data_IF_251114774227
#
_entry.id   IF_251114774227
#
_cell.length_a   1.000
_cell.length_b   1.000
_cell.length_c   1.000
_cell.angle_alpha   90.00
_cell.angle_beta   90.00
_cell.angle_gamma   90.00
#
_symmetry.space_group_name_H-M   'P 1'
#
loop_
_entity.id
_entity.type
_entity.pdbx_description
1 polymer ?
#
# COMPACT_ATOMS: atom_id res chain seq x y z
N UNK A 1 -25.40 -28.61 -16.59
CA UNK A 1 -24.88 -26.97 -17.31
C UNK A 1 -23.29 -27.44 -16.50
N UNK A 2 -22.66 -26.94 -17.11
CA UNK A 2 -20.76 -26.86 -17.13
C UNK A 2 -20.85 -25.98 -16.12
N UNK A 3 -19.62 -26.46 -15.27
CA UNK A 3 -19.67 -25.78 -13.94
C UNK A 3 -18.52 -24.24 -14.18
N UNK A 4 -18.77 -23.48 -13.65
CA UNK A 4 -18.10 -21.89 -13.86
C UNK A 4 -16.86 -21.89 -12.36
N UNK A 5 -16.66 -22.74 -12.04
CA UNK A 5 -15.42 -23.47 -10.91
C UNK A 5 -14.56 -24.39 -11.19
N UNK A 6 -12.84 -23.60 -11.17
CA UNK A 6 -11.87 -24.30 -11.54
C UNK A 6 -11.74 -24.48 -10.84
N UNK A 7 -10.35 -25.78 -10.86
CA UNK A 7 -9.66 -25.71 -9.89
C UNK A 7 -8.09 -25.98 -10.98
N UNK A 8 -6.97 -25.03 -10.88
CA UNK A 8 -5.93 -25.05 -11.79
C UNK A 8 -5.43 -26.80 -11.80
N UNK A 9 -5.30 -27.63 -10.54
CA UNK A 9 -4.85 -29.03 -10.33
C UNK A 9 -5.56 -29.86 -11.25
N UNK A 10 -6.77 -29.82 -11.61
CA UNK A 10 -7.49 -30.22 -11.89
C UNK A 10 -7.71 -30.17 -13.79
N UNK A 11 -7.34 -28.79 -14.05
CA UNK A 11 -7.65 -28.26 -15.19
C UNK A 11 -6.53 -28.97 -16.36
N UNK A 12 -6.94 -29.41 -17.53
CA UNK A 12 -6.53 -30.08 -18.55
C UNK A 12 -6.60 -28.77 -19.94
N UNK A 13 -5.15 -28.43 -19.57
CA UNK A 13 -5.17 -27.20 -20.61
C UNK A 13 -4.98 -28.20 -22.50
N UNK A 14 -5.96 -27.40 -22.98
CA UNK A 14 -6.16 -28.39 -24.09
C UNK A 14 -5.00 -28.42 -25.73
N UNK A 15 -5.30 -29.25 -26.34
CA UNK A 15 -3.98 -29.58 -27.00
C UNK A 15 -2.47 -29.84 -26.33
N UNK A 16 -2.46 -29.64 -24.79
CA UNK A 16 -1.27 -30.11 -24.31
C UNK A 16 -1.57 -29.94 -22.49
N UNK A 17 -0.91 -30.76 -21.85
CA UNK A 17 -1.04 -30.56 -20.30
C UNK A 17 0.23 -29.64 -19.64
N UNK A 18 -0.46 -29.01 -19.50
CA UNK A 18 0.39 -27.73 -18.39
C UNK A 18 0.80 -28.36 -17.21
N UNK A 19 1.55 -28.29 -16.47
CA UNK A 19 1.42 -28.66 -15.04
C UNK A 19 1.61 -27.26 -14.92
N UNK A 20 0.34 -26.54 -13.09
CA UNK A 20 0.25 -25.81 -12.67
C UNK A 20 1.49 -25.29 -12.26
N UNK A 21 1.94 -26.49 -11.38
CA UNK A 21 3.60 -26.45 -10.91
C UNK A 21 4.63 -25.58 -11.55
N UNK A 22 4.95 -26.17 -12.72
CA UNK A 22 5.53 -25.28 -14.01
C UNK A 22 4.95 -24.22 -14.37
N UNK A 23 4.10 -23.95 -14.79
CA UNK A 23 3.58 -22.58 -15.21
C UNK A 23 1.91 -22.69 -14.77
N UNK A 24 1.69 -22.05 -13.55
CA UNK A 24 0.22 -21.57 -13.46
C UNK A 24 -0.16 -20.56 -14.25
N UNK A 25 0.62 -19.28 -15.01
CA UNK A 25 0.15 -18.50 -15.32
C UNK A 25 -0.48 -19.33 -16.68
N UNK A 26 -0.01 -19.79 -17.47
CA UNK A 26 -0.53 -20.84 -18.85
C UNK A 26 -1.77 -21.36 -18.41
N UNK A 27 -1.73 -21.86 -17.48
CA UNK A 27 -3.23 -22.83 -17.13
C UNK A 27 -4.17 -21.88 -16.89
N UNK A 28 -3.76 -20.46 -15.77
CA UNK A 28 -4.67 -19.35 -15.62
C UNK A 28 -5.52 -18.85 -17.33
N UNK A 29 -4.79 -18.71 -18.18
CA UNK A 29 -4.83 -18.30 -19.23
C UNK A 29 -5.90 -19.16 -20.11
N UNK A 30 -4.88 -20.18 -20.43
CA UNK A 30 -6.32 -21.57 -20.80
C UNK A 30 -7.78 -21.34 -20.35
N UNK A 31 -7.90 -21.14 -18.69
CA UNK A 31 -9.03 -21.07 -18.41
C UNK A 31 -9.84 -19.93 -18.62
N UNK A 32 -9.33 -19.13 -18.50
CA UNK A 32 -9.50 -17.59 -19.04
C UNK A 32 -10.88 -18.01 -20.46
N UNK A 33 -9.61 -18.32 -21.48
CA UNK A 33 -10.20 -18.48 -22.72
C UNK A 33 -11.22 -19.55 -22.66
N UNK A 34 -11.47 -20.67 -22.29
CA UNK A 34 -11.99 -21.59 -22.19
C UNK A 34 -13.65 -20.86 -21.16
N UNK A 35 -13.39 -19.75 -20.53
CA UNK A 35 -14.58 -18.89 -20.11
C UNK A 35 -14.91 -18.19 -21.24
N UNK A 36 -14.31 -17.69 -22.24
CA UNK A 36 -14.71 -16.53 -22.91
C UNK A 36 -15.23 -17.66 -24.28
N UNK A 37 -14.94 -18.56 -24.38
CA UNK A 37 -15.56 -19.31 -25.50
C UNK A 37 -16.88 -19.88 -25.02
N UNK A 38 -17.02 -20.03 -23.82
CA UNK A 38 -18.86 -20.43 -23.43
C UNK A 38 -19.41 -19.15 -23.18
N UNK A 39 -18.86 -18.13 -22.70
CA UNK A 39 -19.86 -17.13 -22.61
C UNK A 39 -19.39 -16.06 -23.67
N UNK A 40 -20.32 -15.67 -24.28
CA UNK A 40 -20.58 -15.35 -25.70
C UNK A 40 -21.77 -14.18 -25.69
N UNK A 41 -22.68 -14.57 -25.14
CA UNK A 41 -23.73 -13.70 -25.16
C UNK A 41 -23.69 -12.96 -23.81
N UNK A 42 -23.65 -11.42 -24.39
CA UNK A 42 -23.16 -10.42 -23.20
C UNK A 42 -24.27 -10.15 -22.33
N UNK A 43 -25.28 -10.93 -22.55
CA UNK A 43 -26.39 -10.70 -21.57
C UNK A 43 -26.51 -12.12 -20.47
N UNK A 44 -25.35 -12.82 -20.58
CA UNK A 44 -24.97 -13.97 -19.74
C UNK A 44 -23.54 -14.47 -19.81
N UNK A 45 -22.79 -13.34 -19.17
CA UNK A 45 -21.51 -13.38 -18.75
C UNK A 45 -21.26 -13.44 -17.43
N UNK A 46 -21.77 -14.61 -16.64
CA UNK A 46 -21.41 -14.52 -15.07
C UNK A 46 -20.25 -14.38 -14.26
N UNK A 47 -18.94 -14.90 -15.08
CA UNK A 47 -18.15 -14.79 -14.63
C UNK A 47 -17.26 -16.00 -14.43
N UNK A 48 -16.40 -16.59 -13.40
CA UNK A 48 -15.99 -18.04 -12.85
C UNK A 48 -14.91 -17.36 -11.77
N UNK A 49 -15.37 -19.17 -10.92
CA UNK A 49 -14.11 -19.01 -9.93
C UNK A 49 -12.89 -20.09 -10.52
N UNK A 50 -11.96 -19.60 -10.46
CA UNK A 50 -10.75 -19.81 -10.23
C UNK A 50 -9.93 -20.40 -9.34
N UNK A 51 -9.81 -21.54 -8.43
CA UNK A 51 -9.58 -21.92 -7.09
C UNK A 51 -7.64 -22.53 -7.45
N UNK A 52 -6.75 -22.34 -6.26
CA UNK A 52 -5.81 -22.36 -6.19
C UNK A 52 -5.47 -22.99 -5.08
N UNK A 53 -5.61 -24.33 -4.96
CA UNK A 53 -5.22 -24.80 -4.10
C UNK A 53 -3.85 -24.72 -2.96
N UNK A 54 -3.69 -25.11 -1.61
CA UNK A 54 -2.19 -24.82 -1.00
C UNK A 54 -1.25 -26.12 -1.92
N UNK A 55 -0.22 -24.91 -2.18
CA UNK A 55 0.68 -25.65 -2.80
C UNK A 55 1.37 -24.07 -3.61
N UNK A 56 2.85 -24.85 -4.16
CA UNK A 56 3.80 -24.32 -5.14
C UNK A 56 4.05 -24.34 -6.58
N UNK A 57 3.67 -23.07 -6.83
CA UNK A 57 3.08 -22.72 -8.40
C UNK A 57 3.94 -21.59 -9.26
N UNK A 58 5.04 -22.02 -9.85
CA UNK A 58 5.77 -21.45 -10.67
C UNK A 58 4.73 -20.28 -11.17
N UNK A 59 4.66 -18.73 -11.42
CA UNK A 59 4.37 -17.92 -12.82
C UNK A 59 5.19 -17.70 -13.78
N UNK A 60 5.32 -18.12 -15.46
CA UNK A 60 6.35 -17.67 -16.18
C UNK A 60 5.71 -17.04 -16.96
N UNK A 61 4.44 -17.23 -17.28
CA UNK A 61 3.38 -16.37 -18.43
C UNK A 61 2.57 -15.21 -17.21
N UNK A 62 2.65 -14.31 -18.12
CA UNK A 62 1.58 -13.29 -17.34
C UNK A 62 0.04 -13.26 -17.52
N UNK A 63 -0.31 -13.64 -16.83
CA UNK A 63 -1.75 -13.79 -16.68
C UNK A 63 -2.82 -12.86 -17.22
N UNK A 64 -3.40 -12.61 -18.17
CA UNK A 64 -4.14 -11.82 -18.75
C UNK A 64 -5.95 -11.67 -18.41
N UNK A 65 -6.40 -11.07 -17.66
CA UNK A 65 -7.67 -11.07 -16.93
C UNK A 65 -8.85 -9.92 -17.68
N UNK A 66 -9.36 -10.11 -19.01
CA UNK A 66 -10.32 -9.30 -19.63
C UNK A 66 -11.36 -9.63 -19.51
N UNK A 67 -12.18 -10.50 -18.33
CA UNK A 67 -13.54 -10.61 -18.07
C UNK A 67 -13.91 -10.38 -16.95
N UNK A 68 -15.01 -9.56 -16.41
CA UNK A 68 -15.46 -9.52 -15.36
C UNK A 68 -16.23 -10.40 -14.32
N UNK A 69 -16.47 -10.55 -13.34
CA UNK A 69 -16.96 -10.64 -12.09
C UNK A 69 -16.28 -12.44 -11.94
N UNK A 70 -14.68 -12.34 -12.70
CA UNK A 70 -13.78 -13.38 -12.09
C UNK A 70 -13.12 -13.22 -11.03
N UNK A 71 -13.06 -14.34 -10.07
CA UNK A 71 -12.55 -14.59 -8.66
C UNK A 71 -11.62 -15.57 -8.58
N UNK A 72 -10.65 -15.04 -8.55
CA UNK A 72 -9.29 -15.84 -8.46
C UNK A 72 -9.06 -15.98 -6.62
N UNK A 73 -8.88 -17.37 -6.36
CA UNK A 73 -8.92 -17.69 -5.19
C UNK A 73 -8.30 -18.29 -4.67
N UNK A 74 -7.44 -18.63 -3.66
CA UNK A 74 -6.76 -19.68 -3.07
C UNK A 74 -7.09 -19.87 -1.52
N UNK A 75 -6.47 -20.69 -0.54
CA UNK A 75 -6.77 -21.04 0.96
C UNK A 75 -6.05 -21.14 1.83
N UNK A 76 -4.91 -19.59 1.79
CA UNK A 76 -4.09 -19.32 2.36
C UNK A 76 -2.92 -18.13 2.15
N UNK A 77 -3.13 -16.82 2.64
CA UNK A 77 -1.94 -16.14 1.96
C UNK A 77 -0.58 -16.68 2.13
N UNK A 78 -0.31 -17.59 2.82
CA UNK A 78 0.90 -17.88 3.32
C UNK A 78 2.27 -16.86 3.79
N UNK A 79 2.43 -16.09 3.92
CA UNK A 79 3.34 -14.78 3.77
C UNK A 79 4.43 -15.75 5.50
N UNK A 80 5.77 -15.48 4.83
CA UNK A 80 6.98 -15.93 5.86
C UNK A 80 8.31 -14.87 5.53
N UNK A 81 9.04 -14.26 6.28
CA UNK A 81 9.49 -13.24 6.22
C UNK A 81 10.94 -13.73 5.36
N UNK A 82 10.62 -13.50 4.20
CA UNK A 82 12.06 -13.64 2.87
C UNK A 82 12.92 -12.51 3.46
N UNK A 83 13.16 -11.38 4.08
CA UNK A 83 13.84 -10.08 4.75
C UNK A 83 15.10 -11.07 5.46
N UNK A 84 14.02 -11.84 6.48
CA UNK A 84 14.82 -11.91 7.69
C UNK A 84 15.95 -13.44 7.02
N UNK A 85 15.06 -14.33 6.33
CA UNK A 85 15.75 -15.47 5.56
C UNK A 85 16.86 -15.11 5.24
N UNK A 86 16.83 -13.72 4.36
CA UNK A 86 18.16 -13.66 3.32
C UNK A 86 19.11 -12.96 4.02
N UNK A 87 18.73 -12.36 5.29
CA UNK A 87 20.08 -12.24 5.73
C UNK A 87 20.18 -12.64 7.26
N UNK A 88 20.05 -14.04 7.24
CA UNK A 88 20.28 -14.92 8.69
C UNK A 88 21.34 -15.96 7.86
N UNK A 89 21.78 -16.77 8.79
CA UNK A 89 22.29 -18.70 8.77
C UNK A 89 20.91 -19.44 8.69
N UNK A 90 20.51 -19.99 7.83
CA UNK A 90 19.89 -20.61 7.67
C UNK A 90 19.84 -21.80 7.82
N UNK A 91 20.81 -22.77 8.55
CA UNK A 91 21.55 -23.91 8.68
C UNK A 91 20.17 -24.60 9.86
N UNK A 92 19.77 -25.60 9.98
CA UNK A 92 18.54 -25.97 10.61
C UNK A 92 17.05 -25.68 10.76
N UNK A 93 16.77 -24.48 9.75
CA UNK A 93 15.56 -24.36 9.57
C UNK A 93 14.42 -24.76 9.20
N UNK A 94 13.39 -25.02 9.29
CA UNK A 94 11.88 -25.78 9.07
C UNK A 94 11.74 -25.60 8.41
N UNK A 95 11.54 -24.39 7.81
CA UNK A 95 10.93 -23.33 6.28
C UNK A 95 11.84 -22.65 5.47
N UNK A 96 11.63 -22.46 4.51
CA UNK A 96 12.72 -21.52 3.67
C UNK A 96 11.76 -20.25 2.46
N UNK A 97 10.19 -20.54 2.09
CA UNK A 97 10.04 -19.83 1.53
C UNK A 97 8.90 -19.83 1.96
N UNK A 98 7.59 -18.67 1.53
CA UNK A 98 6.09 -18.84 1.60
C UNK A 98 5.70 -19.69 1.13
N UNK A 99 4.23 -20.21 1.98
CA UNK A 99 3.75 -21.03 1.95
C UNK A 99 1.92 -20.88 1.56
N UNK A 100 1.03 -21.42 1.80
CA UNK A 100 -0.49 -21.43 1.40
C UNK A 100 -1.05 -21.19 0.20
N UNK A 101 -1.43 -20.86 -0.73
CA UNK A 101 -1.44 -21.46 -2.46
C UNK A 101 -0.65 -20.02 -2.90
N UNK A 102 0.55 -20.73 -2.68
CA UNK A 102 1.65 -19.68 -3.12
C UNK A 102 2.33 -20.13 -4.71
N UNK A 103 2.24 -18.66 -5.56
CA UNK A 103 2.33 -18.41 -6.18
C UNK A 103 3.77 -17.82 -6.10
N UNK A 104 5.04 -18.38 -6.90
CA UNK A 104 6.44 -17.60 -7.46
C UNK A 104 5.85 -16.89 -8.66
N UNK A 105 6.11 -15.51 -8.59
CA UNK A 105 6.32 -14.76 -9.79
C UNK A 105 8.03 -14.53 -10.29
N UNK A 106 7.96 -15.50 -11.60
CA UNK A 106 9.10 -15.95 -12.00
C UNK A 106 9.25 -14.78 -13.67
N UNK A 107 8.19 -14.73 -14.28
CA UNK A 107 7.82 -13.69 -14.99
C UNK A 107 8.77 -13.89 -15.78
N UNK A 108 9.51 -15.14 -16.68
CA UNK A 108 10.16 -15.37 -17.76
C UNK A 108 9.85 -15.00 -19.33
N UNK A 109 8.45 -14.40 -19.32
CA UNK A 109 7.59 -14.09 -20.64
C UNK A 109 8.06 -12.82 -21.18
N UNK A 110 8.77 -12.11 -20.26
CA UNK A 110 9.39 -10.63 -20.31
C UNK A 110 8.35 -9.54 -19.86
N UNK A 111 7.34 -9.72 -19.14
CA UNK A 111 6.47 -9.22 -18.92
C UNK A 111 6.79 -8.77 -17.19
N UNK A 112 6.29 -7.70 -16.75
CA UNK A 112 6.27 -7.38 -15.01
C UNK A 112 5.43 -7.89 -14.34
N UNK A 113 4.31 -7.97 -14.88
CA UNK A 113 3.13 -8.26 -13.97
C UNK A 113 2.54 -10.08 -14.20
N UNK A 114 2.50 -10.56 -12.76
CA UNK A 114 2.35 -11.49 -12.48
C UNK A 114 0.25 -11.76 -13.13
N UNK A 115 -0.05 -10.57 -12.54
CA UNK A 115 -1.60 -10.66 -12.99
C UNK A 115 -2.19 -9.32 -13.43
N UNK A 116 -2.29 -9.00 -15.34
CA UNK A 116 -2.62 -8.09 -15.71
C UNK A 116 -4.08 -8.10 -15.88
N UNK A 117 -5.06 -6.93 -15.47
CA UNK A 117 -6.50 -6.46 -15.43
C UNK A 117 -6.63 -6.07 -16.04
N UNK A 118 -6.68 -5.89 -17.75
CA UNK A 118 -7.00 -4.64 -18.71
C UNK A 118 -8.08 -5.36 -19.47
N UNK A 119 -8.89 -4.38 -20.03
CA UNK A 119 -10.25 -4.29 -21.20
C UNK A 119 -10.44 -3.07 -22.08
N UNK A 120 -10.07 -3.13 -23.11
CA UNK A 120 -11.18 -1.44 -23.62
C UNK A 120 -12.35 -1.91 -24.30
N UNK A 121 -13.07 -0.80 -24.12
CA UNK A 121 -14.29 0.00 -24.63
C UNK A 121 -15.24 -0.46 -23.27
N UNK A 122 -16.29 -0.51 -23.89
CA UNK A 122 -17.53 -0.53 -22.52
C UNK A 122 -18.10 -1.99 -21.98
N UNK A 123 -18.70 -2.17 -21.14
CA UNK A 123 -18.12 -1.51 -20.16
C UNK A 123 -16.63 -1.50 -19.65
N UNK A 124 -16.55 -0.91 -18.19
CA UNK A 124 -15.50 -0.41 -17.49
C UNK A 124 -15.53 -2.30 -17.06
N UNK A 125 -14.12 -2.91 -16.71
CA UNK A 125 -14.13 -4.50 -15.49
C UNK A 125 -15.24 -4.15 -14.66
N UNK A 126 -15.67 -4.82 -14.05
CA UNK A 126 -16.35 -4.80 -12.73
C UNK A 126 -16.12 -5.86 -12.21
N UNK A 127 -15.92 -6.19 -10.46
CA UNK A 127 -16.48 -7.05 -9.57
C UNK A 127 -15.11 -8.68 -10.17
N UNK A 128 -14.15 -8.46 -10.55
CA UNK A 128 -12.92 -8.65 -10.60
C UNK A 128 -12.63 -9.01 -9.07
N UNK A 129 -12.18 -10.41 -8.77
CA UNK A 129 -11.66 -10.43 -7.34
C UNK A 129 -10.27 -11.57 -7.08
N UNK A 130 -9.48 -10.62 -6.23
CA UNK A 130 -8.47 -11.52 -5.94
C UNK A 130 -8.58 -11.85 -4.29
N UNK A 131 -8.49 -13.52 -4.10
CA UNK A 131 -8.66 -13.74 -2.41
C UNK A 131 -7.67 -14.88 -2.16
N UNK A 132 -7.12 -14.72 -0.95
CA UNK A 132 -6.93 -15.39 0.20
C UNK A 132 -5.47 -16.16 -0.79
N UNK A 133 -4.90 -16.06 -2.13
CA UNK A 133 -3.43 -16.49 -1.92
C UNK A 133 -1.82 -15.85 -1.85
N UNK A 134 -0.86 -16.35 -1.91
CA UNK A 134 0.39 -15.56 -2.16
C UNK A 134 0.80 -15.57 -3.29
N UNK A 135 1.49 -14.27 -3.62
CA UNK A 135 2.03 -13.77 -4.86
C UNK A 135 3.69 -13.42 -4.06
N UNK A 136 4.56 -14.33 -4.64
CA UNK A 136 6.02 -14.49 -4.33
C UNK A 136 6.68 -14.19 -4.78
N UNK A 137 7.81 -12.53 -5.14
CA UNK A 137 8.46 -11.88 -5.79
C UNK A 137 9.95 -12.86 -6.35
N UNK A 138 10.48 -13.94 -5.11
CA UNK A 138 11.05 -14.29 -5.05
C UNK A 138 12.81 -14.17 -4.63
N UNK A 139 12.58 -13.05 -4.93
CA UNK A 139 14.26 -12.45 -5.11
C UNK A 139 14.19 -11.15 -5.37
N UNK A 140 15.21 -10.25 -4.61
CA UNK A 140 15.28 -8.66 -5.47
C UNK A 140 16.72 -8.87 -6.33
N UNK A 141 17.17 -10.24 -6.76
CA UNK A 141 18.17 -10.01 -7.34
C UNK A 141 19.69 -10.11 -6.60
N UNK A 142 20.84 -9.38 -6.90
CA UNK A 142 22.23 -9.62 -6.55
C UNK A 142 21.91 -8.85 -4.93
N UNK A 143 21.23 -7.81 -4.90
CA UNK A 143 20.90 -7.63 -3.48
C UNK A 143 19.68 -7.54 -2.60
N UNK A 144 19.43 -8.67 -1.96
CA UNK A 144 18.50 -9.26 -1.16
C UNK A 144 17.36 -8.00 -0.42
N UNK A 145 18.19 -6.88 -0.49
CA UNK A 145 17.68 -5.55 0.32
C UNK A 145 17.24 -4.77 -0.48
N UNK A 146 17.68 -4.71 -1.73
CA UNK A 146 17.25 -3.23 -2.45
C UNK A 146 15.55 -3.12 -3.03
N UNK A 147 15.30 -4.02 -2.83
CA UNK A 147 13.48 -4.00 -2.38
C UNK A 147 12.74 -3.53 -4.50
N UNK A 148 14.02 -3.68 -5.17
CA UNK A 148 13.60 -4.13 -6.90
C UNK A 148 14.04 -5.50 -7.67
N UNK A 149 13.09 -5.45 -8.44
CA UNK A 149 13.14 -6.74 -9.39
C UNK A 149 12.17 -6.83 -10.37
N UNK A 150 11.57 -5.37 -10.64
CA UNK A 150 10.88 -5.16 -12.19
C UNK A 150 9.42 -6.13 -12.07
N UNK A 151 8.89 -6.92 -10.60
CA UNK A 151 8.00 -7.18 -10.81
C UNK A 151 6.91 -6.73 -10.16
N UNK A 152 5.67 -6.68 -10.96
CA UNK A 152 4.30 -6.69 -10.05
C UNK A 152 3.55 -7.31 -9.67
N UNK A 153 3.23 -7.81 -8.78
CA UNK A 153 1.90 -8.47 -8.17
C UNK A 153 0.91 -8.82 -8.95
N UNK A 154 -0.32 -7.79 -8.48
CA UNK A 154 -1.78 -7.70 -9.35
C UNK A 154 -1.34 -6.00 -10.20
N UNK A 155 -1.84 -5.60 -11.34
CA UNK A 155 -2.05 -4.74 -12.11
C UNK A 155 -3.24 -4.66 -12.84
N UNK A 156 -4.15 -3.53 -12.18
CA UNK A 156 -5.07 -2.89 -12.99
C UNK A 156 -4.80 -2.05 -13.98
N UNK A 157 -4.89 -2.38 -15.01
CA UNK A 157 -4.15 -1.42 -16.05
C UNK A 157 -5.25 -0.56 -17.07
N UNK A 158 -6.36 -1.03 -16.85
CA UNK A 158 -7.84 0.27 -17.20
C UNK A 158 -8.77 0.28 -16.10
N UNK A 159 -9.44 1.25 -16.05
CA UNK A 159 -10.32 1.55 -15.11
C UNK A 159 -11.31 0.63 -14.88
N UNK A 160 -11.87 0.55 -13.54
CA UNK A 160 -12.31 -0.73 -12.78
C UNK A 160 -13.65 -0.52 -12.26
N UNK A 161 -14.42 -0.94 -11.40
CA UNK A 161 -15.22 -0.75 -10.81
C UNK A 161 -16.04 -2.32 -10.22
N UNK A 162 -15.64 -2.10 -8.19
CA UNK A 162 -15.99 -2.46 -7.65
C UNK A 162 -14.96 -3.62 -7.39
N UNK A 163 -13.77 -3.78 -7.90
CA UNK A 163 -13.33 -4.90 -7.64
C UNK A 163 -12.55 -5.01 -6.40
N UNK A 164 -12.26 -6.06 -5.63
CA UNK A 164 -11.87 -6.77 -4.87
C UNK A 164 -10.17 -7.04 -4.63
N UNK A 165 -9.52 -6.77 -3.27
CA UNK A 165 -8.64 -7.62 -3.13
C UNK A 165 -8.32 -7.83 -1.73
N UNK A 166 -8.51 -9.12 -1.52
CA UNK A 166 -8.71 -9.90 0.00
C UNK A 166 -7.78 -10.95 0.44
N UNK A 167 -7.69 -10.51 1.85
CA UNK A 167 -7.15 -12.00 2.17
C UNK A 167 -5.45 -12.42 1.37
N UNK A 168 -5.34 -11.81 0.83
CA UNK A 168 -4.28 -11.57 -0.03
C UNK A 168 -2.66 -11.81 1.01
N UNK A 169 -1.71 -12.84 0.73
CA UNK A 169 -0.31 -12.19 0.77
C UNK A 169 0.71 -11.94 -0.32
N UNK A 170 1.60 -10.61 -0.40
CA UNK A 170 2.35 -10.47 -0.94
C UNK A 170 3.71 -10.15 -0.31
N UNK A 171 4.54 -10.66 -1.71
CA UNK A 171 6.27 -10.53 -0.60
C UNK A 171 7.23 -10.27 -1.64
N UNK A 172 8.24 -9.60 -1.48
CA UNK A 172 9.16 -9.93 -2.01
C UNK A 172 8.97 -9.24 -3.98
N UNK A 173 8.28 -8.16 -4.01
CA UNK A 173 7.79 -7.73 -5.06
C UNK A 173 8.09 -6.25 -4.79
N UNK A 174 8.48 -5.98 -6.10
CA UNK A 174 9.01 -4.44 -6.64
C UNK A 174 7.69 -3.42 -6.19
N UNK A 175 6.74 -3.91 -7.06
CA UNK A 175 5.06 -3.52 -6.32
C UNK A 175 4.26 -4.17 -6.00
N UNK A 176 3.34 -4.56 -5.18
CA UNK A 176 2.56 -5.77 -4.94
C UNK A 176 0.92 -5.41 -5.37
N UNK A 177 0.59 -3.90 -5.38
CA UNK A 177 -0.86 -3.91 -5.88
C UNK A 177 -1.11 -2.55 -6.45
N UNK A 178 -0.71 -2.22 -8.40
CA UNK A 178 -0.96 -1.23 -9.11
C UNK A 178 -2.40 -1.03 -9.65
N UNK A 179 -3.32 -0.23 -9.03
CA UNK A 179 -4.38 0.27 -9.75
C UNK A 179 -5.12 1.39 -10.42
N UNK A 180 -5.02 1.48 -11.97
CA UNK A 180 -5.37 2.56 -12.43
C UNK A 180 -6.96 2.71 -12.62
N UNK A 181 -7.27 4.14 -12.32
CA UNK A 181 -8.71 4.40 -11.98
C UNK A 181 -9.95 3.73 -11.09
N UNK A 182 -9.44 3.26 -10.11
CA UNK A 182 -10.82 2.53 -9.19
C UNK A 182 -11.91 3.46 -9.09
N UNK A 183 -13.08 2.74 -9.12
CA UNK A 183 -14.42 3.05 -8.70
C UNK A 183 -14.79 2.18 -7.61
N UNK A 184 -15.21 2.12 -6.45
CA UNK A 184 -15.76 1.75 -5.31
C UNK A 184 -14.69 0.31 -4.98
N UNK A 185 -13.77 0.44 -5.39
CA UNK A 185 -12.58 -0.56 -4.78
C UNK A 185 -12.43 -1.15 -3.80
N UNK A 186 -12.31 -1.95 -3.36
CA UNK A 186 -12.20 -2.42 -1.53
C UNK A 186 -10.76 -3.53 -2.07
N UNK A 187 -9.91 -3.17 -1.04
CA UNK A 187 -8.48 -3.49 -0.77
C UNK A 187 -8.73 -3.86 1.18
N UNK A 188 -9.06 -4.97 1.39
CA UNK A 188 -8.95 -5.38 2.79
C UNK A 188 -8.57 -6.75 2.94
N UNK A 189 -8.04 -6.60 4.32
CA UNK A 189 -7.76 -7.83 5.31
C UNK A 189 -6.11 -8.83 4.60
N UNK A 190 -5.77 -7.56 3.98
CA UNK A 190 -4.31 -8.29 3.18
C UNK A 190 -3.07 -7.82 4.32
N UNK A 191 -2.24 -9.09 3.58
CA UNK A 191 -0.75 -8.78 4.28
C UNK A 191 0.14 -8.51 2.95
N UNK A 192 0.45 -7.51 2.89
CA UNK A 192 1.73 -6.76 1.89
C UNK A 192 2.30 -6.07 2.29
N UNK A 193 3.73 -7.33 2.70
CA UNK A 193 5.23 -6.71 3.57
C UNK A 193 6.17 -7.19 2.42
N UNK A 194 7.20 -6.64 3.04
CA UNK A 194 8.46 -6.65 1.92
C UNK A 194 8.31 -6.97 0.63
N UNK A 195 7.90 -5.38 0.17
CA UNK A 195 7.72 -5.02 -1.30
C UNK A 195 8.05 -3.78 -1.39
N UNK A 196 8.98 -3.25 -2.55
CA UNK A 196 9.03 -1.98 -2.54
C UNK A 196 8.02 -1.18 -2.73
N UNK A 197 6.87 -1.21 -3.16
CA UNK A 197 5.54 -0.43 -2.65
C UNK A 197 4.91 -1.31 -2.74
N UNK A 198 3.58 -1.13 -1.78
CA UNK A 198 2.48 -2.14 -1.27
C UNK A 198 1.13 -1.73 -2.39
N UNK A 199 0.73 -0.52 -2.01
CA UNK A 199 -0.68 0.06 -2.77
C UNK A 199 -0.32 1.04 -3.55
N UNK A 200 -0.77 0.95 -4.70
CA UNK A 200 -0.80 2.45 -6.07
C UNK A 200 -1.96 2.53 -6.36
N UNK A 201 -1.98 3.62 -5.98
CA UNK A 201 -3.55 3.94 -6.94
C UNK A 201 -3.27 5.44 -8.04
N UNK A 202 -3.74 5.00 -8.94
CA UNK A 202 -2.97 5.79 -10.18
C UNK A 202 -4.44 6.30 -10.68
N UNK A 203 -4.08 7.40 -11.30
CA UNK A 203 -5.47 7.99 -12.45
C UNK A 203 -6.13 8.23 -11.53
N UNK A 204 -6.69 8.74 -10.87
CA UNK A 204 -7.68 8.80 -9.72
C UNK A 204 -8.41 7.76 -9.47
N UNK A 205 -9.08 8.06 -8.25
CA UNK A 205 -10.01 7.09 -7.17
C UNK A 205 -11.35 8.12 -6.89
N UNK A 206 -12.18 7.05 -6.75
CA UNK A 206 -13.46 7.44 -6.30
C UNK A 206 -14.22 6.65 -5.02
N UNK A 207 -14.76 6.64 -4.21
CA UNK A 207 -15.38 5.39 -3.39
C UNK A 207 -14.54 4.55 -2.78
N UNK A 208 -13.26 4.87 -2.75
CA UNK A 208 -12.38 3.56 -3.01
C UNK A 208 -12.35 3.21 -1.23
N UNK A 209 -11.71 1.90 -0.96
CA UNK A 209 -11.34 1.59 0.29
C UNK A 209 -10.02 1.14 0.77
N UNK A 210 -9.44 0.78 1.86
CA UNK A 210 -8.38 0.57 2.39
C UNK A 210 -8.24 0.59 3.41
N UNK A 211 -8.57 -1.04 3.59
CA UNK A 211 -8.83 -1.20 5.17
C UNK A 211 -8.69 -2.47 5.86
N UNK A 212 -8.02 -2.58 7.02
CA UNK A 212 -8.11 -3.68 7.69
C UNK A 212 -6.06 -4.51 7.51
N UNK A 213 -5.79 -4.24 6.70
CA UNK A 213 -4.31 -4.54 5.91
C UNK A 213 -3.30 -4.54 7.05
N UNK A 214 -1.75 -5.20 6.85
CA UNK A 214 -0.95 -5.65 7.27
C UNK A 214 0.12 -5.08 6.05
N UNK A 215 0.82 -3.64 6.54
CA UNK A 215 1.11 -3.45 5.59
C UNK A 215 2.75 -2.96 5.80
N UNK A 216 3.75 -3.13 4.97
CA UNK A 216 5.18 -3.02 5.15
C UNK A 216 6.28 -2.62 3.63
N UNK A 217 6.41 -1.65 3.48
CA UNK A 217 6.99 -1.32 2.20
C UNK A 217 8.30 -1.23 2.39
N UNK A 218 9.29 -0.98 1.08
CA UNK A 218 10.74 -0.33 0.94
C UNK A 218 11.01 0.84 1.18
N UNK A 219 12.06 1.03 1.36
CA UNK A 219 12.52 2.70 1.32
C UNK A 219 12.84 3.20 0.12
N UNK A 220 12.42 2.49 -0.80
CA UNK A 220 12.29 2.81 -2.03
C UNK A 220 10.95 3.25 -3.22
N UNK A 221 10.18 2.89 -1.92
CA UNK A 221 8.48 2.82 -2.26
C UNK A 221 7.41 3.34 -0.74
N UNK A 222 6.29 3.13 -1.61
CA UNK A 222 5.21 3.65 -0.50
C UNK A 222 4.42 2.72 -0.17
N UNK A 223 4.35 2.88 1.13
CA UNK A 223 3.48 1.52 1.65
C UNK A 223 1.80 1.93 1.23
N UNK A 224 1.12 3.16 1.22
CA UNK A 224 -0.27 3.51 0.66
C UNK A 224 0.24 4.54 -0.49
N UNK A 225 0.02 4.49 -1.71
CA UNK A 225 -0.03 6.27 -2.48
C UNK A 225 -1.14 6.08 -3.34
N UNK A 226 -1.69 7.18 -3.67
CA UNK A 226 -3.10 7.43 -4.02
C UNK A 226 -2.72 8.85 -4.74
N UNK A 227 -3.31 9.15 -6.34
CA UNK A 227 -3.01 10.33 -6.63
C UNK A 227 -4.49 10.72 -7.26
N UNK A 228 -5.23 11.81 -7.39
CA UNK A 228 -6.47 12.82 -8.10
C UNK A 228 -7.41 12.02 -7.19
N UNK A 229 -7.39 11.57 -5.90
CA UNK A 229 -8.48 10.87 -5.43
C UNK A 229 -9.70 11.38 -4.85
N UNK A 230 -11.20 11.01 -4.68
CA UNK A 230 -12.13 11.74 -3.98
C UNK A 230 -12.99 10.81 -3.09
N UNK A 231 -12.90 10.97 -1.81
CA UNK A 231 -13.67 10.21 -1.03
C UNK A 231 -12.96 8.59 -0.78
N UNK A 232 -11.33 8.83 -0.67
CA UNK A 232 -10.71 7.70 0.04
C UNK A 232 -11.08 7.85 1.06
N UNK A 233 -11.04 5.94 1.51
CA UNK A 233 -11.25 5.96 3.04
C UNK A 233 -9.96 5.04 3.50
N UNK A 234 -8.88 5.46 4.25
CA UNK A 234 -8.22 4.78 4.74
C UNK A 234 -7.77 4.35 6.02
N UNK A 235 -8.49 3.37 6.51
CA UNK A 235 -8.88 3.02 7.78
C UNK A 235 -8.59 1.66 8.75
N UNK A 236 -8.30 1.81 9.97
CA UNK A 236 -7.99 0.11 10.72
C UNK A 236 -6.98 -0.47 10.16
N UNK A 237 -5.77 -0.25 9.54
CA UNK A 237 -4.58 0.11 8.98
C UNK A 237 -3.73 -0.41 10.35
N UNK A 238 -2.80 -1.39 9.77
CA UNK A 238 -1.52 -1.66 11.20
C UNK A 238 -0.17 -1.26 9.49
N UNK A 239 0.35 -0.53 9.29
CA UNK A 239 1.14 -0.04 8.44
C UNK A 239 2.64 -0.17 9.45
N UNK A 240 3.63 -0.70 9.00
CA UNK A 240 5.19 -0.81 10.07
C UNK A 240 5.68 -0.50 8.73
N UNK A 241 7.52 -0.39 9.22
CA UNK A 241 8.26 0.01 8.12
C UNK A 241 9.13 -1.13 7.27
N UNK A 242 9.15 -0.39 6.57
CA UNK A 242 10.41 0.50 5.49
C UNK A 242 9.51 1.45 4.78
N UNK A 243 8.43 1.09 4.35
CA UNK A 243 7.84 2.75 3.12
C UNK A 243 8.58 4.00 3.47
N UNK A 244 9.17 4.42 2.58
CA UNK A 244 9.30 6.36 2.43
C UNK A 244 8.25 6.92 2.93
N UNK A 245 7.04 6.76 2.94
CA UNK A 245 5.66 7.44 3.44
C UNK A 245 4.87 5.55 3.78
N UNK A 246 3.92 5.54 4.73
CA UNK A 246 3.00 5.23 5.37
C UNK A 246 1.46 5.51 4.75
N UNK A 247 1.62 6.66 4.34
CA UNK A 247 0.44 7.05 3.33
C UNK A 247 1.02 8.37 2.74
N UNK A 248 0.66 8.31 1.57
CA UNK A 248 0.94 9.32 0.33
C UNK A 248 0.10 9.30 -0.24
N UNK A 249 -0.95 10.94 -0.15
CA UNK A 249 -1.49 11.21 -1.07
C UNK A 249 -1.66 12.82 -1.77
N UNK A 250 -1.82 12.35 -3.20
CA UNK A 250 -1.54 13.61 -3.81
C UNK A 250 -2.84 14.07 -4.81
N UNK A 251 -2.47 15.41 -4.72
CA UNK A 251 -4.20 16.02 -5.28
C UNK A 251 -5.32 15.41 -5.33
N UNK A 252 -5.17 15.00 -3.72
CA UNK A 252 -6.83 14.21 -3.25
C UNK A 252 -7.27 15.13 -2.74
N UNK A 253 -8.77 15.03 -2.54
CA UNK A 253 -9.88 15.33 -1.71
C UNK A 253 -10.96 14.43 -1.06
N UNK A 254 -11.26 15.65 0.19
CA UNK A 254 -12.51 14.85 0.95
C UNK A 254 -12.42 13.82 1.26
N UNK A 255 -11.05 12.99 1.91
CA UNK A 255 -10.81 11.73 1.74
C UNK A 255 -10.26 11.50 3.68
N UNK A 256 -10.62 10.19 3.88
CA UNK A 256 -10.33 10.23 5.29
C UNK A 256 -9.04 9.24 5.62
N UNK A 257 -8.00 9.75 6.30
CA UNK A 257 -6.79 8.72 7.10
C UNK A 257 -7.13 8.18 8.01
N UNK A 258 -7.80 7.46 9.26
CA UNK A 258 -8.21 7.54 10.32
C UNK A 258 -8.10 6.03 11.24
N UNK A 259 -7.69 6.00 12.09
CA UNK A 259 -8.16 4.73 13.03
C UNK A 259 -6.95 3.74 12.50
N UNK A 260 -5.81 4.33 12.11
CA UNK A 260 -4.60 3.26 11.60
C UNK A 260 -3.13 3.35 12.66
N UNK A 261 -3.01 2.37 12.70
CA UNK A 261 -1.57 2.40 13.62
C UNK A 261 -0.20 2.24 12.46
N UNK A 262 0.49 3.48 12.67
CA UNK A 262 1.59 4.32 11.67
C UNK A 262 2.82 3.99 12.52
N UNK A 263 3.54 3.06 12.06
CA UNK A 263 5.11 2.69 12.48
C UNK A 263 5.39 3.20 11.68
N UNK A 264 6.97 4.41 11.45
CA UNK A 264 7.79 4.29 10.38
C UNK A 264 9.18 4.86 11.15
N UNK A 265 10.30 4.62 10.30
CA UNK A 265 11.40 4.65 10.74
C UNK A 265 12.31 5.88 9.73
N UNK A 266 10.80 6.90 9.50
CA UNK A 266 11.48 7.92 8.78
C UNK A 266 10.61 8.98 8.66
N UNK A 267 10.77 10.51 8.53
CA UNK A 267 10.17 11.49 9.09
C UNK A 267 8.95 11.12 7.13
N UNK A 268 7.84 11.84 7.01
CA UNK A 268 6.92 11.74 6.17
C UNK A 268 5.67 10.39 6.66
N UNK A 269 5.33 10.20 7.40
CA UNK A 269 4.24 8.57 8.28
C UNK A 269 3.17 8.89 6.83
N UNK A 270 3.04 10.70 7.02
CA UNK A 270 1.64 10.58 6.50
C UNK A 270 2.43 11.90 5.41
N UNK A 271 2.13 11.96 4.18
CA UNK A 271 2.49 13.06 3.36
C UNK A 271 1.17 13.25 2.07
N UNK A 272 0.28 14.71 2.47
CA UNK A 272 -0.41 15.38 1.08
C UNK A 272 0.50 16.46 0.33
N UNK A 273 0.62 15.54 -0.82
CA UNK A 273 1.43 16.74 -1.91
C UNK A 273 0.47 16.97 -2.83
N UNK A 274 1.24 18.35 -3.44
CA UNK A 274 0.11 19.29 -4.36
C UNK A 274 -1.32 19.86 -4.17
N UNK A 275 -2.30 19.70 -4.74
CA UNK A 275 -3.27 20.32 -4.04
C UNK A 275 -4.43 19.28 -3.51
N UNK A 276 -3.79 18.95 -1.98
CA UNK A 276 -4.92 18.18 -1.12
C UNK A 276 -6.10 19.02 -0.51
N UNK A 277 -7.59 18.77 -0.69
CA UNK A 277 -8.58 19.27 0.24
C UNK A 277 -9.16 18.84 0.85
N UNK A 278 -9.79 19.84 1.96
CA UNK A 278 -10.93 18.61 2.65
C UNK A 278 -10.78 17.61 3.21
N UNK A 279 -9.77 17.04 3.70
CA UNK A 279 -9.04 15.84 4.04
C UNK A 279 -9.31 15.53 5.69
N UNK A 280 -9.56 14.26 6.14
CA UNK A 280 -9.49 14.16 7.47
C UNK A 280 -7.82 12.99 7.80
N UNK A 281 -7.35 13.16 8.81
CA UNK A 281 -6.65 12.73 8.94
C UNK A 281 -6.87 12.81 11.09
N UNK A 282 -7.41 11.73 11.62
CA UNK A 282 -7.77 11.52 12.97
C UNK A 282 -7.32 9.97 13.35
N UNK A 283 -7.69 10.53 14.81
CA UNK A 283 -7.36 9.20 15.09
C UNK A 283 -6.36 7.71 14.93
N UNK A 284 -5.41 8.72 14.46
CA UNK A 284 -4.10 7.96 14.16
C UNK A 284 -3.70 7.70 15.08
N UNK A 285 -2.56 6.69 15.43
CA UNK A 285 -1.54 6.26 16.33
C UNK A 285 0.05 6.05 15.39
N UNK A 286 0.57 7.06 15.86
CA UNK A 286 2.24 7.34 15.32
C UNK A 286 3.40 6.84 16.07
N UNK A 287 3.64 6.37 15.20
CA UNK A 287 4.80 5.96 16.48
C UNK A 287 6.85 5.93 15.28
N UNK A 288 7.03 7.17 15.12
CA UNK A 288 8.50 7.47 15.19
C UNK A 288 9.60 6.70 15.78
N UNK A 289 10.39 6.24 14.98
CA UNK A 289 11.52 5.69 15.96
C UNK A 289 12.96 5.64 14.64
N UNK A 290 13.76 5.30 15.15
CA UNK A 290 14.82 4.83 14.31
C UNK A 290 14.92 3.37 14.30
N UNK A 291 15.27 2.86 12.79
CA UNK A 291 15.49 1.77 12.72
C UNK A 291 16.61 0.65 13.21
N UNK A 292 16.26 -0.20 14.21
CA UNK A 292 17.36 -1.35 14.93
C UNK A 292 17.75 -2.35 14.07
N UNK A 293 17.02 -3.27 12.72
CA UNK A 293 17.53 -4.21 12.27
C UNK A 293 18.70 -3.64 11.28
N UNK A 294 19.25 -4.69 12.08
CA UNK A 294 21.25 -4.29 11.19
C UNK A 294 21.20 -3.89 9.93
N UNK A 295 20.32 -5.09 8.91
CA UNK A 295 21.04 -4.59 7.66
C UNK A 295 20.46 -3.63 6.53
N UNK A 296 19.51 -3.02 7.64
CA UNK A 296 18.90 -1.93 7.30
C UNK A 296 19.46 -0.17 7.78
N UNK A 297 20.27 -0.34 8.82
CA UNK A 297 20.77 0.71 10.20
C UNK A 297 21.56 1.63 9.11
N UNK A 298 21.19 2.77 9.02
CA UNK A 298 21.11 4.04 7.94
C UNK A 298 21.14 4.17 6.70
N UNK A 299 20.14 3.16 6.23
CA UNK A 299 19.30 3.70 5.47
C UNK A 299 18.06 4.55 5.61
N UNK A 300 17.82 5.52 4.91
CA UNK A 300 16.86 6.54 4.63
C UNK A 300 15.84 6.95 3.61
N UNK A 301 14.82 7.81 3.46
CA UNK A 301 14.38 8.20 2.76
C UNK A 301 14.18 9.67 2.17
N UNK A 302 15.34 10.23 2.74
CA UNK A 302 16.24 11.18 2.13
C UNK A 302 15.58 12.72 2.62
N UNK A 303 14.58 12.72 3.74
CA UNK A 303 13.97 13.44 4.78
C UNK A 303 14.93 14.13 5.71
N UNK A 304 14.72 15.29 6.12
CA UNK A 304 15.23 15.66 7.48
C UNK A 304 13.78 15.83 8.70
N UNK A 305 13.71 15.81 9.82
CA UNK A 305 12.81 15.21 10.31
C UNK A 305 12.31 16.82 10.90
N UNK A 306 13.09 17.85 10.14
CA UNK A 306 12.13 19.42 10.52
C UNK A 306 10.71 19.19 9.36
N UNK A 307 10.73 18.26 8.67
CA UNK A 307 9.82 17.87 7.54
C UNK A 307 8.66 17.32 8.02
N UNK A 308 8.18 16.82 9.27
CA UNK A 308 7.06 16.10 9.72
C UNK A 308 7.29 14.96 10.35
N UNK A 309 6.63 14.40 10.76
CA UNK A 309 5.69 13.05 11.10
C UNK A 309 4.55 12.65 10.01
N UNK A 310 3.83 14.10 10.08
CA UNK A 310 3.20 14.46 9.02
C UNK A 310 3.01 15.78 8.30
N UNK A 311 3.13 15.90 7.23
CA UNK A 311 3.09 17.17 5.99
C UNK A 311 2.33 16.94 5.20
N UNK A 312 1.63 18.85 5.23
CA UNK A 312 0.46 18.95 4.61
C UNK A 312 1.00 19.75 3.44
N UNK A 313 0.48 19.65 2.09
CA UNK A 313 0.07 20.70 1.57
C UNK A 313 -1.38 20.93 0.82
N UNK A 314 -1.95 21.82 0.73
CA UNK A 314 -3.89 22.54 0.35
C UNK A 314 -4.47 22.52 1.74
N UNK A 315 -5.78 22.90 1.44
CA UNK A 315 -6.69 23.59 2.10
C UNK A 315 -7.62 22.91 2.55
N UNK A 316 -7.95 23.21 4.17
CA UNK A 316 -9.34 22.92 4.36
C UNK A 316 -9.11 21.57 4.99
N UNK A 317 -7.80 21.16 4.90
CA UNK A 317 -7.17 19.86 6.24
C UNK A 317 -8.08 19.86 7.63
N UNK A 318 -8.26 18.73 7.95
CA UNK A 318 -8.40 18.28 9.17
C UNK A 318 -7.59 17.32 9.78
N UNK A 319 -6.90 17.64 11.31
CA UNK A 319 -5.91 16.90 11.14
C UNK A 319 -6.10 16.57 13.22
N UNK A 320 -6.70 15.90 13.45
CA UNK A 320 -7.20 15.55 14.94
C UNK A 320 -7.55 14.27 15.34
N UNK A 321 -7.66 14.66 17.33
CA UNK A 321 -7.50 13.33 18.12
C UNK A 321 -6.09 12.22 17.88
N UNK A 322 -4.88 12.59 17.07
CA UNK A 322 -3.67 11.64 16.61
C UNK A 322 -3.54 11.83 17.72
N UNK A 323 -2.12 10.30 18.08
CA UNK A 323 -1.25 10.20 19.28
C UNK A 323 -0.69 9.76 18.34
N UNK A 324 1.00 10.38 18.96
CA UNK A 324 1.96 10.28 18.10
C UNK A 324 3.60 9.96 19.21
N UNK A 325 3.83 9.36 18.78
CA UNK A 325 5.55 8.88 19.67
C UNK A 325 6.54 9.04 18.85
N UNK A 326 7.21 9.86 19.25
CA UNK A 326 8.26 10.32 18.28
C UNK A 326 9.71 9.76 19.47
N UNK A 327 9.94 8.79 19.16
CA UNK A 327 11.64 8.81 19.86
C UNK A 327 12.51 8.36 19.27
N UNK A 328 13.76 9.24 18.86
CA UNK A 328 15.33 9.06 18.05
C UNK A 328 16.24 9.89 19.08
N UNK A 329 16.92 8.81 19.12
CA UNK A 329 18.55 9.53 19.86
C UNK A 329 18.64 10.60 19.35
N UNK A 330 19.05 12.03 20.26
CA UNK A 330 19.52 13.37 19.84
C UNK A 330 20.50 13.57 18.86
N UNK A 331 21.46 12.47 18.64
CA UNK A 331 22.41 12.74 17.97
C UNK A 331 22.21 12.28 16.51
N UNK A 332 20.99 11.52 16.42
CA UNK A 332 20.22 11.08 14.99
C UNK A 332 19.43 11.97 14.28
N UNK A 333 19.33 13.38 14.83
CA UNK A 333 18.50 13.81 14.55
C UNK A 333 18.59 14.69 13.14
N UNK A 334 17.94 14.69 12.39
CA UNK A 334 18.65 15.90 11.09
C UNK A 334 17.25 16.87 10.61
N UNK A 335 18.06 17.90 10.38
CA UNK A 335 19.79 17.81 10.27
C UNK A 335 20.21 17.95 11.58
N UNK A 336 21.76 18.55 11.95
CA UNK A 336 22.35 17.95 12.93
C UNK A 336 21.74 19.45 13.68
N UNK A 337 21.53 19.28 15.10
CA UNK A 337 20.92 20.37 15.84
C UNK A 337 19.74 21.06 15.29
N UNK A 338 18.77 20.43 14.64
CA UNK A 338 17.74 21.26 13.80
C UNK A 338 16.86 20.18 14.91
N UNK A 339 15.36 21.01 15.02
CA UNK A 339 14.10 20.92 15.63
C UNK A 339 13.12 20.12 15.04
N UNK A 340 13.05 18.54 15.53
CA UNK A 340 12.10 18.03 14.59
C UNK A 340 10.67 18.42 14.65
N UNK A 341 9.80 18.30 13.66
CA UNK A 341 8.52 18.91 13.19
C UNK A 341 7.48 17.07 13.57
N UNK A 342 6.22 17.77 14.09
CA UNK A 342 4.80 17.02 14.15
C UNK A 342 4.11 16.84 13.15
N UNK A 343 3.60 18.26 13.20
CA UNK A 343 2.17 18.52 12.32
C UNK A 343 2.67 19.51 11.66
N UNK A 344 3.70 19.57 10.25
CA UNK A 344 4.27 20.64 9.30
C UNK A 344 2.67 20.94 8.24
N UNK A 345 2.27 22.02 8.25
CA UNK A 345 0.97 22.68 7.15
C UNK A 345 2.27 23.65 6.26
N UNK A 346 2.80 22.74 5.28
CA UNK A 346 3.66 23.61 4.45
C UNK A 346 2.81 25.15 3.55
N UNK A 347 1.79 24.30 3.55
CA UNK A 347 1.20 25.63 2.64
C UNK A 347 -0.57 25.11 2.67
N UNK A 348 -1.13 26.18 2.56
CA UNK A 348 -2.67 25.96 1.91
C UNK A 348 -3.71 27.12 2.89
N UNK A 349 -4.78 26.96 2.83
CA UNK A 349 -5.42 27.98 3.52
C UNK A 349 -6.71 27.10 4.33
N UNK A 350 -7.02 27.68 5.63
CA UNK A 350 -7.62 26.97 6.36
C UNK A 350 -7.80 25.77 7.19
N UNK A 351 -6.38 25.13 7.34
CA UNK A 351 -6.40 24.21 7.57
C UNK A 351 -6.69 24.21 9.25
N UNK A 352 -7.36 23.06 9.98
CA UNK A 352 -7.67 22.81 11.17
C UNK A 352 -6.48 21.65 11.90
N UNK A 353 -6.04 21.96 12.96
CA UNK A 353 -4.61 21.25 13.71
C UNK A 353 -5.35 20.99 15.36
N UNK A 354 -5.77 20.01 15.77
CA UNK A 354 -6.40 20.32 17.20
C UNK A 354 -6.53 18.90 17.77
N UNK A 355 -6.53 18.74 18.96
CA UNK A 355 -6.50 17.51 20.44
C UNK A 355 -5.41 16.72 20.00
N UNK A 356 -4.44 17.09 19.73
CA UNK A 356 -3.26 15.93 18.70
C UNK A 356 -2.36 15.66 20.68
N UNK A 357 -1.65 14.59 20.66
CA UNK A 357 -1.46 14.34 22.14
C UNK A 357 0.25 13.74 21.18
N UNK A 358 1.12 14.31 21.63
CA UNK A 358 2.47 14.41 21.30
C UNK A 358 3.21 13.46 22.68
N UNK A 359 4.24 12.51 22.44
CA UNK A 359 5.20 12.45 23.26
C UNK A 359 6.28 12.32 22.64
N UNK A 360 7.46 12.95 23.53
CA UNK A 360 9.11 12.64 22.66
C UNK A 360 9.96 13.07 23.87
N UNK A 361 10.88 12.18 23.69
CA UNK A 361 12.52 12.28 24.03
C UNK A 361 13.08 13.14 23.71
N UNK A 362 12.46 14.51 22.75
CA UNK A 362 13.42 15.74 22.27
C UNK A 362 12.73 16.83 22.68
N UNK A 363 13.10 18.03 22.63
CA UNK A 363 12.42 19.40 22.04
C UNK A 363 12.18 19.30 20.51
N UNK A 364 10.82 19.23 20.49
CA UNK A 364 9.91 19.44 19.26
C UNK A 364 9.05 20.30 18.84
N UNK A 365 8.77 20.70 17.48
CA UNK A 365 7.75 21.56 17.24
C UNK A 365 6.69 20.55 16.48
N UNK A 366 5.40 21.07 18.02
CA UNK A 366 4.22 19.96 17.52
C UNK A 366 3.56 20.49 16.55
N UNK A 367 3.67 21.27 16.02
CA UNK A 367 2.57 22.98 15.42
C UNK A 367 3.65 23.35 14.20
N UNK A 368 4.22 23.62 12.48
CA UNK A 368 4.84 24.07 12.30
C UNK A 368 4.10 24.84 11.08
N UNK A 369 3.85 26.05 11.12
CA UNK A 369 2.82 26.32 10.19
C UNK A 369 3.81 27.33 9.17
N UNK A 370 4.02 26.91 8.26
CA UNK A 370 5.07 27.37 7.05
C UNK A 370 4.17 29.01 6.32
N UNK A 371 4.85 29.93 6.04
CA UNK A 371 4.90 31.09 5.72
C UNK A 371 3.43 31.31 4.73
N UNK A 372 3.71 30.44 3.40
CA UNK A 372 2.15 30.20 2.03
C UNK A 372 0.94 29.97 3.45
N UNK A 373 0.91 29.56 4.59
CA UNK A 373 -0.41 29.21 5.25
C UNK A 373 -0.95 30.42 5.58
N UNK A 374 -2.43 30.39 5.48
CA UNK A 374 -3.56 31.24 5.49
C UNK A 374 -4.61 30.83 6.65
N UNK A 375 -5.46 31.49 7.50
CA UNK A 375 -6.27 31.13 8.06
C UNK A 375 -6.21 29.84 8.85
N UNK A 376 -5.47 29.14 9.21
CA UNK A 376 -5.02 28.21 10.10
C UNK A 376 -5.78 27.98 11.08
N UNK A 377 -5.96 27.08 11.91
CA UNK A 377 -6.86 27.34 13.52
C UNK A 377 -6.03 25.90 13.91
N UNK A 378 -4.39 26.50 14.96
CA UNK A 378 -4.53 25.72 16.00
C UNK A 378 -4.78 25.21 17.28
N UNK A 379 -5.21 23.92 18.23
CA UNK A 379 -5.53 24.06 19.20
C UNK A 379 -5.13 22.93 20.09
N UNK A 380 -5.03 23.11 21.18
CA UNK A 380 -4.65 22.31 21.96
C UNK A 380 -3.48 20.30 21.59
N UNK A 381 -2.84 21.24 21.03
CA UNK A 381 -1.75 20.79 19.98
C UNK A 381 -0.16 20.84 20.35
N UNK A 382 0.02 21.48 21.78
CA UNK A 382 0.99 21.73 22.27
C UNK A 382 1.11 22.88 22.49
N UNK A 383 1.42 23.44 23.50
CA UNK A 383 2.48 24.84 24.43
C UNK A 383 2.92 26.10 22.96
N UNK A 384 2.77 26.95 23.72
CA UNK A 384 3.57 28.12 23.15
C UNK A 384 4.42 28.01 22.49
N UNK A 385 5.48 27.20 22.79
CA UNK A 385 7.30 27.23 22.86
C UNK A 385 7.22 26.08 21.57
N UNK A 386 6.15 25.13 21.61
CA UNK A 386 5.91 23.79 20.75
C UNK A 386 5.38 24.29 19.53
N UNK A 387 4.66 25.49 19.08
CA UNK A 387 4.40 25.65 17.79
C UNK A 387 5.48 27.22 17.33
N UNK A 388 5.41 26.34 16.45
CA UNK A 388 6.65 27.78 15.30
C UNK A 388 5.36 28.15 14.00
N UNK A 389 5.02 29.27 14.10
CA UNK A 389 3.98 30.12 13.03
C UNK A 389 5.11 31.32 12.33
N UNK A 390 5.58 30.70 11.16
CA UNK A 390 6.21 31.65 10.53
C UNK A 390 4.89 32.60 9.29
N UNK A 391 3.83 31.74 9.28
CA UNK A 391 2.66 32.84 9.31
C UNK A 391 1.95 33.55 9.78
N UNK A 392 1.19 34.88 9.69
CA UNK A 392 0.65 36.28 10.48
C UNK A 392 -0.89 35.85 10.59
N UNK A 393 -1.16 34.91 9.94
CA UNK A 393 -2.82 34.70 10.07
C UNK A 393 -3.11 33.00 10.37
N UNK A 394 -3.07 33.36 11.57
CA UNK A 394 -3.64 31.92 12.04
C UNK A 394 -4.63 31.87 13.39
N UNK A 395 -5.51 31.53 14.35
CA UNK A 395 -5.75 31.32 15.74
C UNK A 395 -4.92 30.49 16.21
N UNK A 396 -4.31 30.23 17.21
CA UNK A 396 -4.02 29.59 18.24
C UNK A 396 -4.28 28.98 19.29
N UNK A 397 -5.06 28.15 20.11
CA UNK A 397 -5.22 28.24 21.59
C UNK A 397 -4.02 26.56 22.32
N UNK A 398 -3.18 27.37 22.77
CA UNK A 398 -1.80 26.32 23.50
C UNK A 398 -2.64 25.34 24.37
N UNK A 399 -2.42 24.30 24.52
CA UNK A 399 -2.52 23.27 25.63
C UNK A 399 -2.32 23.98 26.91
N UNK A 400 -3.26 23.94 28.04
CA UNK A 400 -3.18 24.46 28.98
C UNK A 400 -1.91 24.10 29.84
#
# INVERSE_FOLDING_TARGET
MESNVYDVTDWKTPGKPIDPRYDIGAVINSIIADIKMRQTDPADKPGAVIYIPPGTYSLKTRVVVDVSFLTIRGSGHGFTSLSIRYNSDTTGWHELNPGGSHIKVENTDGASEAFLVARNGNPRLSAVAFENFCLDGVSFGSNQNSYRNGKVGIRFGTDNDSARIRGMGMVYLEQALVIQGPDALDVSGNFIAECGTCIFILGGSQATKIEGNHLGAGPVGFSIFAENSNGLLITGNNIFPRGIDSVHIKNSFRSNISANRLQSFYPGSITLEGNCKENLISSNVFERQVETYGPFIGIGNGLDDDFGVVQVNGDGNTITSNHVTLIIPPDQVKPAGGTAAIFRIKNGDQNLIGANHVISNLAVHTVVLDAGTTNSHVFDSGTQQQLLANSTSYGFRPTP
#
